data_IF_984357149867
#
_entry.id   IF_984357149867
#
_cell.length_a   1.000
_cell.length_b   1.000
_cell.length_c   1.000
_cell.angle_alpha   90.00
_cell.angle_beta   90.00
_cell.angle_gamma   90.00
#
_symmetry.space_group_name_H-M   'P 1'
#
loop_
_entity.id
_entity.type
_entity.pdbx_description
1 polymer ?
#
# COMPACT_ATOMS: atom_id res chain seq x y z
N UNK A 1 -5.56 -12.49 -2.74
CA UNK A 1 -5.73 -11.00 -3.31
C UNK A 1 -5.76 -10.08 -2.77
N UNK A 2 -5.07 -9.16 -2.23
CA UNK A 2 -5.43 -7.94 -1.77
C UNK A 2 -5.39 -6.35 -1.86
N UNK A 3 -5.47 -5.54 -1.88
CA UNK A 3 -5.39 -4.33 -1.81
C UNK A 3 -4.60 -4.02 -0.50
N UNK A 4 -3.59 -3.00 -0.67
CA UNK A 4 -2.73 -2.63 -0.20
C UNK A 4 -3.05 -0.69 -0.51
N UNK A 5 -3.64 0.07 1.07
CA UNK A 5 -3.96 1.50 0.65
C UNK A 5 -2.86 1.58 1.86
N UNK A 6 -1.96 3.27 1.39
CA UNK A 6 -0.59 3.40 1.93
C UNK A 6 -1.45 4.30 3.12
N UNK A 7 -0.78 5.27 4.09
CA UNK A 7 -1.51 6.18 4.79
C UNK A 7 -2.06 5.71 5.65
N UNK A 8 -1.87 4.39 6.55
CA UNK A 8 -2.87 4.21 7.02
C UNK A 8 -3.55 4.51 8.30
N UNK A 9 -2.45 5.78 8.40
CA UNK A 9 -3.71 6.39 9.82
C UNK A 9 -4.55 7.86 9.13
N UNK A 10 -4.32 7.94 7.86
CA UNK A 10 -4.72 9.48 7.53
C UNK A 10 -6.52 9.16 6.97
N UNK A 11 -7.21 9.84 7.30
CA UNK A 11 -8.49 9.79 7.08
C UNK A 11 -9.26 9.20 5.23
N UNK A 12 -8.10 10.04 4.65
CA UNK A 12 -8.14 9.40 3.28
C UNK A 12 -8.27 7.70 2.98
N UNK A 13 -7.53 7.10 3.63
CA UNK A 13 -6.85 5.83 3.72
C UNK A 13 -8.35 5.10 3.81
N UNK A 14 -9.04 5.51 5.04
CA UNK A 14 -10.43 4.64 5.22
C UNK A 14 -11.90 5.00 4.94
N UNK A 15 -11.73 6.50 3.95
CA UNK A 15 -12.60 6.61 3.37
C UNK A 15 -12.55 5.80 2.02
N UNK A 16 -11.06 6.00 1.41
CA UNK A 16 -11.52 4.91 0.12
C UNK A 16 -11.05 3.53 0.46
N UNK A 17 -10.94 2.89 1.71
CA UNK A 17 -11.64 1.49 1.92
C UNK A 17 -12.54 1.62 2.08
N UNK A 18 -13.59 2.38 2.54
CA UNK A 18 -15.11 2.54 2.67
C UNK A 18 -15.96 2.23 1.61
N UNK A 19 -14.80 3.05 0.41
CA UNK A 19 -15.52 3.03 -0.95
C UNK A 19 -15.11 2.22 -1.89
N UNK A 20 -14.06 1.07 -1.67
CA UNK A 20 -13.98 -0.41 -2.65
C UNK A 20 -14.70 -0.96 -1.65
N UNK A 21 -14.88 -0.80 -0.65
CA UNK A 21 -15.61 -1.69 0.11
C UNK A 21 -14.84 -3.40 0.12
N UNK A 22 -15.37 -4.59 0.73
CA UNK A 22 -15.12 -6.14 0.61
C UNK A 22 -13.84 -5.96 1.70
N UNK A 23 -13.50 -7.54 2.02
CA UNK A 23 -12.71 -7.92 3.27
C UNK A 23 -11.12 -8.27 2.56
N UNK A 24 -10.82 -7.51 1.36
CA UNK A 24 -9.34 -7.92 0.97
C UNK A 24 -8.61 -6.91 0.78
N UNK A 25 -8.77 -5.68 1.68
CA UNK A 25 -7.98 -4.37 2.03
C UNK A 25 -6.87 -4.70 2.97
N UNK A 26 -6.08 -4.43 2.84
CA UNK A 26 -4.82 -4.26 4.08
C UNK A 26 -4.56 -2.56 4.40
N UNK A 27 -4.03 -1.96 5.24
CA UNK A 27 -4.22 -0.65 5.29
C UNK A 27 -2.51 -0.82 5.34
N UNK A 28 -1.52 0.09 5.30
CA UNK A 28 -0.13 -0.27 5.13
C UNK A 28 0.51 1.71 5.82
N UNK A 29 1.20 1.39 6.43
CA UNK A 29 2.18 2.61 6.51
C UNK A 29 3.49 2.84 7.40
N UNK A 30 4.59 3.21 7.03
CA UNK A 30 5.46 3.20 7.34
C UNK A 30 5.74 3.98 8.95
N UNK A 31 5.12 5.14 9.22
CA UNK A 31 5.23 5.34 10.64
C UNK A 31 5.22 4.27 11.40
N UNK A 32 5.76 4.63 12.95
CA UNK A 32 5.35 3.78 13.63
C UNK A 32 3.60 3.21 14.15
N UNK A 33 3.00 2.12 14.03
CA UNK A 33 1.73 1.86 14.46
C UNK A 33 2.15 1.06 15.76
N UNK A 34 0.74 1.13 16.62
CA UNK A 34 0.67 0.32 17.71
C UNK A 34 0.94 -0.82 17.10
N UNK A 35 1.12 -1.78 18.57
CA UNK A 35 1.61 -3.34 18.37
C UNK A 35 0.10 -4.16 18.20
N UNK A 36 -1.05 -3.42 18.91
CA UNK A 36 -2.35 -4.11 18.79
C UNK A 36 -2.42 -3.94 17.18
N UNK A 37 -2.74 -3.25 16.59
CA UNK A 37 -3.30 -2.58 15.36
C UNK A 37 -2.49 -3.79 14.30
N UNK A 38 -0.80 -3.60 14.41
CA UNK A 38 -0.38 -4.92 13.98
C UNK A 38 -0.28 -6.23 14.09
N UNK A 39 -0.91 -6.67 15.19
CA UNK A 39 -1.59 -8.10 15.52
C UNK A 39 -2.70 -7.90 14.98
N UNK A 40 -3.52 -7.28 14.88
CA UNK A 40 -4.94 -7.43 14.14
C UNK A 40 -4.49 -8.29 12.31
N UNK A 41 -3.68 -7.91 12.01
CA UNK A 41 -3.61 -8.45 10.50
C UNK A 41 -4.45 -7.76 9.53
N UNK A 42 -4.64 -6.41 9.76
CA UNK A 42 -5.30 -5.61 8.75
C UNK A 42 -4.62 -4.73 8.46
N UNK A 43 -3.86 -4.32 9.18
CA UNK A 43 -2.62 -3.14 8.99
C UNK A 43 -1.11 -3.70 9.09
N UNK A 44 -0.42 -3.20 8.09
CA UNK A 44 0.75 -3.94 8.09
C UNK A 44 2.39 -2.55 8.34
N UNK A 45 2.77 -3.26 8.42
CA UNK A 45 3.94 -1.77 8.62
C UNK A 45 5.07 -1.97 7.12
N UNK A 46 4.70 -1.01 6.30
CA UNK A 46 5.38 -0.44 4.88
C UNK A 46 6.63 -0.11 4.85
N UNK A 47 7.58 -0.07 3.91
CA UNK A 47 8.51 0.68 4.22
C UNK A 47 8.64 1.93 4.28
N UNK A 48 10.09 2.58 4.97
CA UNK A 48 10.03 3.93 4.35
C UNK A 48 10.24 4.64 3.01
N UNK A 49 9.64 5.56 2.54
CA UNK A 49 9.91 6.20 1.42
C UNK A 49 11.05 6.36 1.12
N UNK A 50 11.60 7.22 2.63
CA UNK A 50 13.19 7.15 2.23
C UNK A 50 14.30 6.55 2.28
N UNK A 51 13.67 5.37 2.44
CA UNK A 51 15.05 4.44 2.22
C UNK A 51 14.91 3.96 0.83
N UNK A 52 16.48 4.08 0.59
CA UNK A 52 17.24 3.31 -1.39
C UNK A 52 16.76 2.27 -1.53
N UNK A 53 15.99 1.32 -0.58
CA UNK A 53 15.54 -0.07 -1.32
C UNK A 53 14.04 -0.26 -1.18
N UNK A 54 13.04 1.25 -0.96
CA UNK A 54 11.66 1.08 -0.96
C UNK A 54 11.37 0.24 -1.81
N UNK A 55 11.80 0.53 -3.24
CA UNK A 55 10.68 -0.15 -3.97
C UNK A 55 10.77 -1.47 -4.05
N UNK A 56 12.14 -1.79 -3.73
CA UNK A 56 12.42 -3.99 -3.67
C UNK A 56 11.92 -4.01 -2.67
N UNK A 57 11.39 -3.44 -1.23
CA UNK A 57 11.10 -3.89 -0.15
C UNK A 57 9.35 -3.82 -0.11
N UNK A 58 8.80 -2.76 -1.03
CA UNK A 58 7.28 -2.70 -0.97
C UNK A 58 7.43 -4.13 -2.47
N UNK A 59 7.89 -4.06 -3.01
CA UNK A 59 7.85 -5.14 -3.79
C UNK A 59 7.48 -6.64 -3.08
N UNK A 60 8.70 -6.91 -2.32
CA UNK A 60 8.76 -7.99 -1.60
C UNK A 60 7.55 -8.29 -0.25
N UNK A 61 7.06 -7.14 0.23
CA UNK A 61 6.01 -7.38 0.98
C UNK A 61 5.04 -7.42 0.28
N UNK A 62 4.88 -6.76 -0.94
CA UNK A 62 3.35 -7.45 -1.76
C UNK A 62 3.30 -8.48 -1.94
N UNK A 63 4.58 -9.07 -2.63
CA UNK A 63 4.52 -10.75 -2.93
C UNK A 63 4.19 -11.55 -1.82
N UNK A 64 4.69 -11.08 -0.49
CA UNK A 64 4.57 -11.82 0.98
C UNK A 64 3.11 -11.98 0.73
N UNK A 65 2.32 -10.76 1.36
CA UNK A 65 1.12 -10.62 1.50
C UNK A 65 0.64 -10.62 0.31
N UNK A 66 0.16 -11.17 -0.92
CA UNK A 66 -0.44 -11.46 -2.07
C UNK A 66 -1.32 -10.16 -2.18
N UNK A 67 -0.68 -9.44 -2.21
CA UNK A 67 -0.97 -7.80 -2.66
C UNK A 67 -1.05 -7.62 -4.30
N UNK A 68 -2.00 -7.32 -5.10
CA UNK A 68 -2.48 -7.41 -6.39
C UNK A 68 -2.18 -5.80 -6.90
N UNK A 69 -2.60 -5.09 -5.93
CA UNK A 69 -3.06 -3.63 -6.04
C UNK A 69 -2.54 -2.53 -4.60
N UNK A 70 -2.11 -1.80 -5.13
CA UNK A 70 -1.42 -0.97 -4.25
C UNK A 70 -2.12 0.56 -4.57
N UNK A 71 -2.39 1.28 -3.54
CA UNK A 71 -3.31 2.79 -3.70
C UNK A 71 -2.17 3.32 -2.89
N UNK A 72 -1.22 4.34 -3.79
CA UNK A 72 -0.13 5.32 -3.04
C UNK A 72 -1.17 6.54 -2.66
N UNK A 73 -1.34 6.59 -1.53
CA UNK A 73 -1.96 8.09 -1.09
C UNK A 73 -0.52 9.24 -1.12
N UNK A 74 0.49 9.01 0.04
CA UNK A 74 1.16 10.06 0.20
C UNK A 74 1.51 10.29 -1.17
N UNK A 75 2.58 11.66 -1.76
CA UNK A 75 2.77 11.71 -2.87
C UNK A 75 4.13 11.31 -2.88
N UNK A 76 4.68 11.20 -2.19
CA UNK A 76 6.48 10.94 -2.15
C UNK A 76 6.38 9.22 -2.43
N UNK A 77 5.39 8.23 -1.87
CA UNK A 77 5.01 6.99 -2.66
C UNK A 77 4.56 6.60 -3.51
N UNK A 78 3.85 7.53 -3.96
CA UNK A 78 3.46 7.53 -5.42
C UNK A 78 4.19 7.86 -6.47
N UNK A 79 5.59 8.80 -6.16
CA UNK A 79 5.96 8.91 -7.02
C UNK A 79 7.13 8.07 -7.45
N UNK A 80 7.75 7.36 -6.12
CA UNK A 80 8.25 6.33 -6.18
C UNK A 80 7.56 5.10 -6.58
N UNK A 81 6.74 5.18 -6.28
CA UNK A 81 5.74 3.65 -6.88
C UNK A 81 5.66 3.69 -8.32
N UNK A 82 5.11 4.78 -9.05
CA UNK A 82 4.84 5.35 -10.26
C UNK A 82 6.51 4.97 -11.32
N UNK A 83 6.91 5.62 -10.94
CA UNK A 83 8.58 5.48 -11.08
C UNK A 83 9.23 3.75 -11.59
N UNK A 84 8.23 3.27 -10.72
CA UNK A 84 8.50 1.20 -11.01
C UNK A 84 7.59 0.35 -11.26
N UNK A 85 6.37 1.15 -11.94
CA UNK A 85 5.35 0.53 -12.15
C UNK A 85 5.46 -0.73 -13.04
N UNK A 86 6.24 -0.60 -14.07
CA UNK A 86 6.58 -1.05 -14.91
C UNK A 86 7.27 -2.71 -14.36
N UNK A 87 7.95 -2.27 -13.26
CA UNK A 87 8.43 -3.39 -12.80
C UNK A 87 7.10 -4.41 -12.00
N UNK A 88 6.37 -3.43 -11.01
CA UNK A 88 5.21 -4.00 -10.27
C UNK A 88 4.24 -5.09 -11.20
N UNK A 89 3.84 -4.40 -12.34
CA UNK A 89 3.02 -4.86 -13.25
C UNK A 89 3.80 -6.00 -13.81
N UNK A 90 4.65 -6.03 -13.96
CA UNK A 90 5.74 -7.57 -14.41
C UNK A 90 5.29 -8.60 -13.07
N UNK A 91 4.85 -8.16 -12.01
CA UNK A 91 5.05 -9.05 -10.97
C UNK A 91 3.66 -9.35 -10.91
N UNK A 92 2.45 -8.60 -11.78
CA UNK A 92 1.14 -9.02 -11.17
C UNK A 92 0.11 -7.66 -10.37
N UNK A 93 1.36 -6.74 -10.36
CA UNK A 93 1.23 -5.73 -8.69
C UNK A 93 0.32 -4.56 -9.82
N UNK A 94 -0.54 -3.75 -9.40
CA UNK A 94 -1.23 -2.44 -10.51
C UNK A 94 -0.86 -1.13 -9.27
N UNK A 95 -0.49 -0.05 -9.91
CA UNK A 95 -0.33 1.13 -9.01
C UNK A 95 -1.43 1.80 -9.46
N UNK A 96 -1.85 2.28 -7.99
CA UNK A 96 -3.17 3.19 -8.46
C UNK A 96 -3.15 4.60 -7.32
N UNK A 97 -4.11 5.81 -7.94
CA UNK A 97 -3.61 6.68 -7.25
C UNK A 97 -5.42 6.61 -6.69
N UNK A 98 -5.48 7.79 -5.29
CA UNK A 98 -7.38 7.64 -4.87
C UNK A 98 -8.00 8.54 -5.41
N UNK A 99 -7.75 9.11 -6.88
CA UNK A 99 -8.27 9.89 -7.87
C UNK A 99 -8.47 8.93 -8.80
N UNK A 100 -8.23 7.75 -9.11
CA UNK A 100 -8.49 6.89 -10.39
C UNK A 100 -9.90 6.09 -10.06
N UNK A 101 -10.59 6.69 -11.22
CA UNK A 101 -12.18 5.86 -11.05
C UNK A 101 -11.79 4.52 -11.32
N UNK A 102 -12.70 3.87 -10.23
CA UNK A 102 -12.77 2.45 -10.64
C UNK A 102 -13.84 1.51 -11.18
#
# INVERSE_FOLDING_TARGET
VYILITAANSSEAYNLKNRLGGDHILLGDYLELPDVLLKSGKIVKIPDPKSVSYTHQMLALCLDKDVDTIYALREQEKQLLVNAEQLFYEYGIKIKSPDDKV
#
